data_IF_601571507683
#
_entry.id   IF_601571507683
#
_cell.length_a   1.000
_cell.length_b   1.000
_cell.length_c   1.000
_cell.angle_alpha   90.00
_cell.angle_beta   90.00
_cell.angle_gamma   90.00
#
_symmetry.space_group_name_H-M   'P 1'
#
loop_
_entity.id
_entity.type
_entity.pdbx_description
1 polymer ?
#
# COMPACT_ATOMS: atom_id res chain seq x y z
N UNK A 1 1.71 -22.35 -0.61
CA UNK A 1 2.56 -21.72 0.72
C UNK A 1 2.24 -20.27 0.64
N UNK A 2 3.04 -19.60 -0.38
CA UNK A 2 2.70 -18.09 -0.32
C UNK A 2 0.71 -18.09 -0.60
N UNK A 3 0.43 -18.58 -1.23
CA UNK A 3 -0.59 -18.31 -1.11
C UNK A 3 -1.36 -18.51 -0.67
N UNK A 4 -1.69 -18.88 0.51
CA UNK A 4 -2.15 -19.73 1.92
C UNK A 4 -2.01 -18.40 2.97
N UNK A 5 -0.80 -18.33 2.95
CA UNK A 5 -0.50 -16.86 3.96
C UNK A 5 -1.09 -15.48 3.12
N UNK A 6 -0.95 -15.20 2.05
CA UNK A 6 -1.77 -14.38 1.83
C UNK A 6 -3.09 -14.12 1.35
N UNK A 7 -3.91 -15.45 1.44
CA UNK A 7 -5.40 -15.41 2.05
C UNK A 7 -5.56 -15.41 3.04
N UNK A 8 -4.78 -15.64 4.34
CA UNK A 8 -4.90 -15.41 5.67
C UNK A 8 -4.63 -13.99 6.62
N UNK A 9 -3.43 -13.36 5.42
CA UNK A 9 -3.29 -11.89 5.58
C UNK A 9 -4.73 -11.10 5.21
N UNK A 10 -5.25 -11.43 4.26
CA UNK A 10 -6.49 -10.69 3.36
C UNK A 10 -7.39 -10.61 4.43
N UNK A 11 -7.78 -11.94 4.86
CA UNK A 11 -9.14 -12.39 5.86
C UNK A 11 -8.47 -11.79 7.07
N UNK A 12 -7.40 -11.48 7.66
CA UNK A 12 -7.28 -10.81 8.96
C UNK A 12 -7.31 -9.52 8.87
N UNK A 13 -6.93 -8.66 7.42
CA UNK A 13 -7.40 -7.08 7.35
C UNK A 13 -9.21 -7.15 7.15
N UNK A 14 -9.48 -7.89 6.06
CA UNK A 14 -11.03 -7.78 6.56
C UNK A 14 -11.94 -7.89 8.06
N UNK A 15 -11.54 -8.78 8.71
CA UNK A 15 -12.04 -9.21 9.81
C UNK A 15 -11.68 -8.00 10.93
N UNK A 16 -10.18 -7.50 10.69
CA UNK A 16 -10.12 -5.82 11.29
C UNK A 16 -10.74 -4.99 11.09
N UNK A 17 -11.11 -4.48 9.79
CA UNK A 17 -11.77 -3.33 9.37
C UNK A 17 -13.18 -3.65 9.92
N UNK A 18 -13.80 -4.99 9.65
CA UNK A 18 -15.31 -5.10 10.30
C UNK A 18 -15.06 -5.01 12.41
N UNK A 19 -14.23 -5.68 12.94
CA UNK A 19 -13.81 -4.93 14.30
C UNK A 19 -13.77 -3.26 14.64
N UNK A 20 -12.60 -2.92 13.58
CA UNK A 20 -12.07 -1.44 14.03
C UNK A 20 -13.36 -0.33 13.40
N UNK A 21 -14.51 -0.63 12.63
CA UNK A 21 -15.18 0.01 12.26
C UNK A 21 -16.63 -0.19 13.24
N UNK A 22 -16.47 -0.89 14.55
CA UNK A 22 -17.78 -1.42 15.12
C UNK A 22 -18.71 -2.06 14.22
N UNK A 23 -18.19 -2.85 13.73
CA UNK A 23 -19.33 -3.73 12.85
C UNK A 23 -20.45 -2.69 11.73
N UNK A 24 -19.99 -1.60 11.59
CA UNK A 24 -21.00 -0.79 10.52
C UNK A 24 -20.62 -0.34 9.49
N UNK A 25 -19.19 -0.10 9.44
CA UNK A 25 -18.51 0.41 7.94
C UNK A 25 -17.35 0.03 7.39
N UNK A 26 -17.87 -0.98 6.34
CA UNK A 26 -17.34 -1.87 5.93
C UNK A 26 -17.29 -2.53 4.74
N UNK A 27 -17.14 -2.69 3.47
CA UNK A 27 -17.40 -2.88 2.30
C UNK A 27 -16.78 -4.63 1.87
N UNK A 28 -16.31 -5.11 2.77
CA UNK A 28 -16.02 -6.85 2.40
C UNK A 28 -16.52 -7.57 3.34
N UNK A 29 -16.80 -8.97 3.58
CA UNK A 29 -16.73 -9.97 4.47
C UNK A 29 -15.87 -11.22 4.04
N UNK A 30 -15.92 -11.75 4.98
CA UNK A 30 -15.40 -13.47 4.66
C UNK A 30 -16.04 -14.55 5.09
N UNK A 31 -16.44 -15.45 3.89
CA UNK A 31 -17.02 -16.31 4.26
C UNK A 31 -16.22 -17.54 4.71
N UNK A 32 -16.55 -18.03 5.85
CA UNK A 32 -15.61 -19.37 6.91
C UNK A 32 -15.92 -20.35 5.91
N UNK A 33 -16.88 -20.28 5.39
CA UNK A 33 -17.46 -21.98 4.65
C UNK A 33 -16.65 -21.86 3.38
N UNK A 34 -16.59 -21.23 2.67
CA UNK A 34 -16.05 -20.98 1.30
C UNK A 34 -14.37 -20.85 1.45
N UNK A 35 -13.78 -20.11 2.78
CA UNK A 35 -12.89 -19.43 2.68
C UNK A 35 -12.23 -18.25 1.54
N UNK A 36 -13.57 -17.69 0.96
CA UNK A 36 -13.11 -16.40 0.28
C UNK A 36 -14.10 -15.36 0.68
N UNK A 37 -13.57 -13.94 0.02
CA UNK A 37 -14.61 -12.95 0.35
C UNK A 37 -15.99 -12.22 -0.50
N UNK A 38 -16.36 -11.84 0.02
CA UNK A 38 -17.70 -11.34 -0.70
C UNK A 38 -17.90 -9.90 -0.71
N UNK A 39 -18.90 -9.41 -1.34
CA UNK A 39 -19.05 -7.81 -0.48
C UNK A 39 -20.11 -7.61 0.45
N UNK A 40 -19.64 -6.45 1.08
CA UNK A 40 -20.36 -6.49 2.10
C UNK A 40 -22.18 -6.82 1.84
N UNK A 41 -22.98 -6.57 3.14
CA UNK A 41 -24.34 -6.44 2.75
C UNK A 41 -24.73 -4.78 2.78
N UNK A 42 -25.62 -4.61 2.10
CA UNK A 42 -26.22 -3.19 0.87
C UNK A 42 -26.01 -2.53 2.72
N UNK A 43 -26.61 -2.46 3.92
CA UNK A 43 -26.76 -1.63 4.99
C UNK A 43 -24.98 -1.31 5.38
N UNK A 44 -24.36 -2.23 5.45
CA UNK A 44 -22.67 -2.23 5.34
C UNK A 44 -22.25 -0.69 4.52
N UNK A 45 -22.76 -1.50 3.05
CA UNK A 45 -21.77 -0.50 2.13
C UNK A 45 -22.33 0.84 2.18
N UNK A 46 -23.62 0.88 2.40
CA UNK A 46 -24.22 2.46 2.25
C UNK A 46 -23.55 3.20 3.24
N UNK A 47 -23.71 2.65 5.21
CA UNK A 47 -22.69 3.32 6.06
C UNK A 47 -20.99 3.27 5.61
N UNK A 48 -20.48 2.81 4.77
CA UNK A 48 -18.95 2.83 4.62
C UNK A 48 -19.24 3.97 3.30
N UNK A 49 -19.83 4.76 2.50
CA UNK A 49 -20.42 5.30 1.67
C UNK A 49 -20.37 6.47 2.09
N UNK A 50 -21.59 6.88 3.05
CA UNK A 50 -21.40 7.56 4.33
C UNK A 50 -20.13 8.13 4.99
N UNK A 51 -19.41 7.35 5.57
CA UNK A 51 -18.01 7.19 6.09
C UNK A 51 -17.28 8.15 5.11
N UNK A 52 -17.06 7.42 4.09
CA UNK A 52 -15.74 7.75 2.99
C UNK A 52 -16.21 9.56 2.69
N UNK A 53 -17.60 10.04 2.28
CA UNK A 53 -18.21 10.91 2.24
C UNK A 53 -17.54 11.70 3.13
N UNK A 54 -17.75 11.45 4.64
CA UNK A 54 -17.50 12.71 5.77
C UNK A 54 -15.95 12.28 5.67
N UNK A 55 -14.88 11.48 6.00
CA UNK A 55 -13.62 11.59 5.83
C UNK A 55 -13.42 12.90 4.89
N UNK A 56 -13.94 12.40 3.15
CA UNK A 56 -13.28 13.11 2.06
C UNK A 56 -13.56 14.67 2.18
N UNK A 57 -15.40 15.16 2.75
CA UNK A 57 -15.77 16.70 2.66
C UNK A 57 -15.36 17.29 3.89
N UNK A 58 -15.62 16.57 4.60
CA UNK A 58 -15.15 17.06 6.37
C UNK A 58 -13.79 17.17 6.78
N UNK A 59 -13.49 15.55 6.90
CA UNK A 59 -12.24 15.43 8.06
C UNK A 59 -10.72 16.16 7.25
N UNK A 60 -10.83 15.35 6.59
CA UNK A 60 -9.58 15.55 5.48
C UNK A 60 -9.28 17.86 5.17
N UNK A 61 -10.48 18.34 4.62
CA UNK A 61 -10.32 19.78 4.77
C UNK A 61 -10.17 20.58 6.55
N UNK A 62 -10.76 19.96 7.40
CA UNK A 62 -10.10 20.31 9.18
C UNK A 62 -8.81 19.67 9.23
N UNK A 63 -8.58 18.51 8.65
CA UNK A 63 -6.74 18.39 9.08
C UNK A 63 -6.07 19.12 7.89
N UNK A 64 -6.36 19.54 6.63
CA UNK A 64 -5.28 19.95 6.58
C UNK A 64 -5.63 21.95 6.51
N UNK A 65 -6.75 22.32 7.40
CA UNK A 65 -6.87 23.75 8.00
C UNK A 65 -5.92 23.60 9.09
N UNK A 66 -6.37 22.79 9.86
CA UNK A 66 -5.37 22.82 10.85
C UNK A 66 -3.48 22.15 11.17
N UNK A 67 -3.29 21.87 10.13
CA UNK A 67 -2.24 21.74 9.64
C UNK A 67 -1.97 23.16 9.02
N UNK A 68 -2.16 24.06 8.26
CA UNK A 68 -2.04 25.17 8.17
C UNK A 68 -1.36 26.42 9.01
N UNK A 69 -3.08 25.92 9.93
CA UNK A 69 -2.86 27.18 11.45
C UNK A 69 -1.56 26.59 12.19
N UNK A 70 -1.33 25.34 12.56
CA UNK A 70 -0.34 24.77 13.34
C UNK A 70 1.21 25.19 12.23
N UNK A 71 1.21 25.32 11.33
CA UNK A 71 2.47 25.99 10.65
C UNK A 71 2.54 28.00 10.89
N UNK A 72 1.43 28.56 11.26
CA UNK A 72 1.85 29.88 11.06
C UNK A 72 1.36 30.34 12.79
N UNK A 73 1.62 29.57 13.74
CA UNK A 73 1.90 29.40 15.21
C UNK A 73 3.20 29.29 15.65
N UNK A 74 3.72 30.31 16.20
CA UNK A 74 5.12 31.15 16.32
C UNK A 74 5.71 29.77 17.89
N UNK A 75 4.71 29.30 18.70
CA UNK A 75 4.88 28.19 19.73
C UNK A 75 4.29 26.81 19.34
N UNK A 76 4.06 26.70 18.07
CA UNK A 76 3.55 25.33 18.56
C UNK A 76 4.47 24.25 18.91
N UNK A 77 3.77 23.08 19.94
CA UNK A 77 4.79 22.10 20.15
C UNK A 77 4.64 21.46 18.59
N UNK A 78 6.13 21.16 18.34
CA UNK A 78 6.46 20.38 17.25
C UNK A 78 5.62 18.67 17.17
N UNK A 79 5.51 18.20 18.14
CA UNK A 79 4.63 17.36 18.43
C UNK A 79 3.21 17.05 17.67
N UNK A 80 2.06 18.06 17.97
CA UNK A 80 1.11 18.41 17.66
C UNK A 80 1.24 18.50 16.16
N UNK A 81 2.32 19.40 15.29
CA UNK A 81 2.37 20.05 14.24
C UNK A 81 2.70 18.27 13.33
N UNK A 82 3.62 17.57 13.98
CA UNK A 82 3.97 16.45 12.92
C UNK A 82 2.87 15.23 13.54
N UNK A 83 1.67 14.84 15.05
CA UNK A 83 0.91 14.17 14.18
C UNK A 83 -0.38 14.77 12.89
N UNK A 84 -0.64 16.08 13.33
CA UNK A 84 -1.40 16.64 12.70
C UNK A 84 -1.21 16.61 11.46
N UNK A 85 -0.15 16.78 10.88
CA UNK A 85 0.66 16.34 9.42
C UNK A 85 0.58 14.49 9.20
N UNK A 86 0.78 13.64 9.77
CA UNK A 86 0.74 12.26 9.64
C UNK A 86 -0.35 12.23 9.25
N UNK A 87 -1.83 11.95 10.32
CA UNK A 87 -2.89 11.95 10.16
C UNK A 87 -3.39 12.51 8.73
N UNK A 88 -3.00 13.48 8.61
CA UNK A 88 -3.79 14.24 7.14
C UNK A 88 -2.95 14.19 6.19
N UNK A 89 -1.45 13.35 6.05
CA UNK A 89 -0.88 12.39 5.03
C UNK A 89 -1.62 11.01 4.88
N UNK A 90 -1.51 10.25 6.02
CA UNK A 90 -2.29 8.51 5.49
C UNK A 90 -3.62 8.80 6.00
N UNK A 91 -4.58 9.85 5.96
CA UNK A 91 -5.74 9.92 5.05
C UNK A 91 -5.64 10.22 3.73
N UNK A 92 -5.10 11.00 3.32
CA UNK A 92 -5.10 11.39 2.12
C UNK A 92 -4.43 10.55 0.91
N UNK A 93 -3.89 9.78 1.29
CA UNK A 93 -3.15 8.65 1.10
C UNK A 93 -4.83 7.43 1.06
N UNK A 94 -5.24 7.05 1.72
CA UNK A 94 -6.39 6.35 1.98
C UNK A 94 -7.64 7.01 0.84
N UNK A 95 -7.76 7.90 0.66
CA UNK A 95 -8.92 8.68 0.13
C UNK A 95 -9.09 7.99 -1.16
N UNK A 96 -8.02 7.64 -1.77
CA UNK A 96 -8.30 6.66 -3.69
C UNK A 96 -8.61 5.91 -3.18
N UNK A 97 -8.15 4.94 -2.07
CA UNK A 97 -8.72 3.29 -1.74
C UNK A 97 -10.37 3.53 -1.29
N UNK A 98 -10.53 4.40 -0.61
CA UNK A 98 -12.05 4.49 0.21
C UNK A 98 -12.52 4.71 -0.95
N UNK A 99 -12.25 5.44 -2.18
CA UNK A 99 -13.13 6.20 -3.45
C UNK A 99 -13.14 4.56 -4.36
N UNK A 100 -12.39 4.03 -4.44
CA UNK A 100 -12.40 2.71 -5.15
C UNK A 100 -13.72 2.00 -4.58
N UNK A 101 -13.44 1.90 -3.09
CA UNK A 101 -14.51 1.01 -2.54
C UNK A 101 -15.96 1.36 -2.34
N UNK A 102 -16.42 2.78 -2.45
CA UNK A 102 -17.58 3.59 -2.09
C UNK A 102 -18.34 2.59 -3.23
N UNK A 103 -18.13 1.85 -4.27
CA UNK A 103 -19.47 1.18 -5.21
C UNK A 103 -18.46 0.31 -5.16
N UNK A 104 -20.41 -0.91 -4.92
CA UNK A 104 -19.95 -2.40 -4.15
C UNK A 104 -19.23 -2.93 -5.60
N UNK A 105 -19.57 -2.60 -7.51
CA UNK A 105 -19.47 -3.30 -8.27
C UNK A 105 -17.95 -3.50 -8.09
N UNK A 106 -17.26 -2.31 -7.86
CA UNK A 106 -15.75 -2.36 -7.45
C UNK A 106 -15.27 -3.61 -6.19
N UNK A 107 -16.19 -3.83 -5.43
CA UNK A 107 -15.53 -5.09 -4.44
C UNK A 107 -15.57 -5.73 -5.56
N UNK A 108 -16.85 -6.08 -6.24
CA UNK A 108 -16.74 -7.02 -6.89
C UNK A 108 -15.78 -7.56 -7.66
N UNK A 109 -15.12 -6.35 -8.59
CA UNK A 109 -13.71 -6.49 -9.72
C UNK A 109 -12.40 -7.35 -8.80
N UNK A 110 -12.74 -5.85 -7.08
CA UNK A 110 -11.46 -6.40 -6.68
C UNK A 110 -11.47 -7.72 -5.81
N UNK A 111 -12.45 -8.13 -5.78
CA UNK A 111 -12.23 -10.16 -5.31
C UNK A 111 -11.90 -10.98 -6.52
N UNK A 112 -12.27 -10.47 -7.07
CA UNK A 112 -12.23 -11.46 -8.70
C UNK A 112 -10.87 -11.44 -9.14
N UNK A 113 -10.19 -10.02 -9.32
CA UNK A 113 -8.67 -9.67 -9.70
C UNK A 113 -8.09 -10.68 -8.40
N UNK A 114 -8.38 -10.45 -7.36
CA UNK A 114 -6.90 -11.39 -6.28
C UNK A 114 -7.47 -12.81 -6.25
N UNK A 115 -8.90 -13.20 -6.70
CA UNK A 115 -8.72 -14.69 -6.61
C UNK A 115 -7.95 -15.05 -7.86
N UNK A 116 -8.58 -14.74 -8.81
CA UNK A 116 -7.54 -15.31 -10.17
C UNK A 116 -6.21 -14.84 -9.69
N UNK A 117 -5.53 -13.89 -9.08
CA UNK A 117 -3.89 -14.12 -9.09
C UNK A 117 -3.94 -15.20 -8.22
N UNK A 118 -4.54 -15.71 -6.96
CA UNK A 118 -4.72 -17.34 -6.39
C UNK A 118 -4.89 -17.92 -7.39
N UNK A 119 -5.55 -18.21 -8.23
CA UNK A 119 -5.81 -19.50 -9.17
C UNK A 119 -4.51 -19.72 -10.23
N UNK A 120 -4.22 -18.44 -10.52
CA UNK A 120 -2.74 -18.43 -11.71
C UNK A 120 -1.67 -18.94 -10.71
N UNK A 121 -1.45 -18.95 -9.53
CA UNK A 121 -0.41 -19.10 -8.32
C UNK A 121 -0.68 -20.68 -8.41
N UNK A 122 -2.16 -21.39 -8.13
CA UNK A 122 -2.06 -22.63 -7.72
C UNK A 122 -1.92 -23.47 -9.20
N UNK A 123 -2.56 -23.01 -10.13
CA UNK A 123 -2.26 -23.65 -11.72
C UNK A 123 -0.76 -23.80 -12.04
N UNK A 124 0.21 -22.70 -11.64
CA UNK A 124 1.46 -23.24 -11.73
C UNK A 124 2.00 -23.76 -10.73
N UNK A 125 1.50 -23.95 -9.48
CA UNK A 125 1.82 -24.96 -8.72
C UNK A 125 1.81 -26.29 -8.77
N UNK A 126 0.10 -26.66 -9.71
CA UNK A 126 0.28 -28.09 -10.13
C UNK A 126 0.84 -28.40 -11.36
N UNK A 127 1.04 -27.54 -12.03
CA UNK A 127 2.04 -27.48 -13.35
C UNK A 127 3.70 -27.79 -12.75
N UNK A 128 4.24 -27.75 -11.65
CA UNK A 128 5.84 -27.69 -11.35
C UNK A 128 5.81 -29.15 -11.02
N UNK A 129 6.84 -29.56 -11.24
CA UNK A 129 7.23 -30.81 -10.73
C UNK A 129 7.22 -31.50 -9.20
N UNK A 130 6.43 -32.08 -8.78
CA UNK A 130 6.15 -32.17 -7.69
C UNK A 130 7.35 -32.63 -6.54
N UNK A 131 8.62 -32.79 -6.76
CA UNK A 131 9.73 -33.56 -5.86
C UNK A 131 10.76 -32.03 -6.22
N UNK A 132 10.52 -30.79 -5.95
CA UNK A 132 11.27 -29.84 -5.82
C UNK A 132 11.04 -29.05 -5.20
N UNK A 133 10.59 -29.28 -3.81
CA UNK A 133 10.31 -28.45 -2.97
C UNK A 133 11.13 -26.99 -3.24
N UNK A 134 11.08 -25.94 -3.75
CA UNK A 134 11.43 -24.62 -3.79
C UNK A 134 11.53 -24.02 -2.45
N UNK A 135 12.68 -24.18 -1.45
CA UNK A 135 12.86 -23.29 0.02
C UNK A 135 12.78 -22.11 -0.53
N UNK A 136 11.87 -21.55 -1.09
CA UNK A 136 12.12 -19.82 -0.98
C UNK A 136 12.18 -19.62 0.52
N UNK A 137 13.12 -18.56 0.73
CA UNK A 137 14.18 -18.61 2.21
C UNK A 137 13.22 -18.13 3.19
N UNK A 138 12.82 -19.33 4.54
CA UNK A 138 12.11 -18.92 5.38
C UNK A 138 11.65 -17.25 6.25
N UNK A 139 12.88 -16.79 5.46
CA UNK A 139 12.96 -15.06 6.26
C UNK A 139 11.82 -14.14 5.17
N UNK A 140 11.61 -14.45 4.44
CA UNK A 140 11.29 -13.70 3.76
C UNK A 140 9.40 -13.64 4.14
N UNK A 141 9.22 -15.02 4.90
CA UNK A 141 7.71 -15.18 5.20
C UNK A 141 7.52 -14.27 6.24
N UNK A 142 8.33 -14.96 7.13
CA UNK A 142 8.34 -14.48 8.57
C UNK A 142 8.07 -12.47 8.55
N UNK A 143 8.85 -11.86 8.04
CA UNK A 143 8.94 -10.80 7.84
C UNK A 143 7.51 -10.10 7.30
N UNK A 144 6.88 -10.41 6.47
CA UNK A 144 5.39 -10.34 5.68
C UNK A 144 4.24 -10.98 6.52
N UNK A 145 4.62 -11.75 7.32
CA UNK A 145 3.68 -11.94 8.48
C UNK A 145 3.50 -11.11 9.63
N UNK A 146 4.77 -10.99 10.33
CA UNK A 146 5.23 -9.68 10.82
C UNK A 146 4.34 -8.43 10.39
N UNK A 147 4.65 -7.48 9.30
CA UNK A 147 4.30 -6.61 8.88
C UNK A 147 2.89 -6.67 9.06
N UNK A 148 1.89 -8.13 8.55
CA UNK A 148 0.59 -7.89 8.69
C UNK A 148 0.18 -8.01 10.03
N UNK A 149 0.51 -8.31 10.90
CA UNK A 149 0.07 -8.67 12.24
C UNK A 149 0.34 -7.47 12.65
N UNK A 150 1.43 -6.39 12.90
CA UNK A 150 1.12 -4.91 13.17
C UNK A 150 0.91 -3.92 12.50
N UNK A 151 0.25 -4.13 11.33
CA UNK A 151 -0.58 -3.78 10.74
C UNK A 151 -2.10 -4.00 10.93
N UNK A 152 -2.48 -5.49 11.19
CA UNK A 152 -3.95 -5.87 11.56
C UNK A 152 -4.20 -5.18 12.70
N UNK A 153 -3.18 -5.59 14.14
CA UNK A 153 -3.39 -5.37 15.55
C UNK A 153 -2.43 -4.78 16.12
N UNK A 154 -1.38 -4.23 15.69
CA UNK A 154 -0.69 -3.37 16.32
C UNK A 154 -0.67 -2.00 16.77
N UNK A 155 -0.79 -1.47 15.16
CA UNK A 155 -1.10 -0.35 14.22
C UNK A 155 -2.46 0.17 15.01
N UNK A 156 -3.44 -0.37 15.30
CA UNK A 156 -5.07 -0.48 15.25
C UNK A 156 -4.71 0.33 17.36
N UNK A 157 -4.37 -0.79 17.72
CA UNK A 157 -4.05 -0.18 19.28
C UNK A 157 -3.54 1.03 19.55
N UNK A 158 -2.85 0.76 18.63
CA UNK A 158 -2.10 2.52 18.96
C UNK A 158 -2.36 3.98 18.60
N UNK A 159 -3.28 3.33 17.52
CA UNK A 159 -4.20 4.63 17.20
C UNK A 159 -5.23 4.88 17.91
N UNK A 160 -5.95 3.61 18.67
CA UNK A 160 -6.74 3.56 19.48
C UNK A 160 -6.45 4.27 20.30
N UNK A 161 -5.02 3.69 20.84
CA UNK A 161 -4.72 4.82 22.52
C UNK A 161 -4.14 5.94 22.31
N UNK A 162 -3.96 6.58 20.88
CA UNK A 162 -3.29 8.16 20.59
C UNK A 162 -5.01 9.07 20.53
N UNK A 163 -6.13 8.01 19.75
CA UNK A 163 -7.41 8.50 19.49
C UNK A 163 -8.01 9.19 21.33
N UNK A 164 -7.53 8.53 22.23
CA UNK A 164 -8.43 8.10 23.36
C UNK A 164 -7.63 8.82 24.30
N UNK A 165 -6.77 8.33 24.38
CA UNK A 165 -5.59 9.04 25.76
C UNK A 165 -4.98 10.52 25.51
N UNK A 166 -4.38 10.68 24.58
CA UNK A 166 -4.19 11.68 23.69
C UNK A 166 -4.60 12.67 23.27
N UNK A 167 -5.82 13.41 23.96
CA UNK A 167 -6.88 13.75 23.10
C UNK A 167 -6.41 15.53 22.54
N UNK A 168 -5.22 15.67 23.11
CA UNK A 168 -4.70 17.04 22.96
C UNK A 168 -4.09 17.02 21.30
N UNK A 169 -3.49 15.82 21.10
CA UNK A 169 -3.37 15.82 19.92
C UNK A 169 -4.12 15.19 18.62
N UNK A 170 -5.35 15.21 19.02
CA UNK A 170 -6.36 14.89 17.64
C UNK A 170 -6.56 16.28 17.55
N UNK A 171 -6.36 16.15 16.19
CA UNK A 171 -5.98 17.76 15.26
C UNK A 171 -7.78 17.69 15.09
N UNK A 172 -8.80 17.16 14.82
CA UNK A 172 -9.96 17.10 14.98
C UNK A 172 -10.49 17.84 15.87
N UNK A 173 -10.41 17.10 16.66
CA UNK A 173 -10.82 17.51 18.50
C UNK A 173 -10.37 19.18 18.64
N UNK A 174 -9.10 19.45 18.59
CA UNK A 174 -8.23 20.87 19.02
C UNK A 174 -9.14 21.97 17.98
N UNK A 175 -9.47 21.33 16.89
CA UNK A 175 -10.15 22.20 15.70
C UNK A 175 -11.53 22.42 16.19
N UNK A 176 -12.46 21.70 16.48
CA UNK A 176 -13.59 21.84 17.41
C UNK A 176 -13.70 22.19 18.41
N UNK A 177 -13.30 22.33 19.37
CA UNK A 177 -12.46 23.06 20.10
C UNK A 177 -12.43 24.67 20.16
N UNK A 178 -11.20 24.83 18.92
CA UNK A 178 -11.02 26.22 19.13
C UNK A 178 -12.34 26.82 17.91
N UNK A 179 -12.92 26.37 17.44
CA UNK A 179 -14.14 26.51 17.00
C UNK A 179 -15.06 27.34 17.52
N UNK A 180 -15.43 26.73 18.53
CA UNK A 180 -16.77 26.35 18.94
C UNK A 180 -16.56 27.36 20.56
N UNK A 181 -15.56 27.32 21.27
CA UNK A 181 -15.53 28.17 22.42
C UNK A 181 -16.26 27.85 23.25
N UNK A 182 -16.54 26.69 23.88
CA UNK A 182 -17.80 26.07 24.57
C UNK A 182 -17.27 26.03 25.79
N UNK A 183 -18.19 26.82 27.06
CA UNK A 183 -17.98 26.40 28.22
C UNK A 183 -18.18 25.53 29.18
N UNK A 184 -19.37 24.53 28.63
CA UNK A 184 -20.03 23.89 29.19
C UNK A 184 -18.98 22.42 29.55
N UNK A 185 -18.75 22.08 30.62
CA UNK A 185 -18.05 20.74 31.17
C UNK A 185 -18.74 19.45 30.29
N UNK A 186 -20.10 19.51 30.17
CA UNK A 186 -20.90 18.11 29.82
C UNK A 186 -20.61 17.93 28.19
N UNK A 187 -20.56 19.56 27.24
CA UNK A 187 -20.49 19.74 26.03
C UNK A 187 -19.02 19.29 26.01
N UNK A 188 -18.11 19.92 26.38
CA UNK A 188 -16.73 19.41 26.10
C UNK A 188 -16.30 18.00 26.12
N UNK A 189 -16.88 17.21 27.07
CA UNK A 189 -16.76 15.68 27.89
C UNK A 189 -17.39 14.79 26.63
N UNK A 190 -18.26 15.25 25.69
CA UNK A 190 -19.11 14.89 24.68
C UNK A 190 -18.46 14.87 23.63
N UNK A 191 -18.16 16.30 23.36
CA UNK A 191 -17.34 16.92 22.17
C UNK A 191 -16.12 15.90 22.21
N UNK A 192 -15.12 15.66 23.11
CA UNK A 192 -13.91 14.95 23.04
C UNK A 192 -14.09 13.48 22.99
N UNK A 193 -15.01 12.71 23.66
CA UNK A 193 -15.62 11.57 23.34
C UNK A 193 -16.02 11.13 21.95
N UNK A 194 -17.18 11.90 21.36
CA UNK A 194 -17.44 11.68 20.15
C UNK A 194 -16.23 12.22 18.78
N UNK A 195 -15.24 13.34 18.86
CA UNK A 195 -14.36 13.06 17.73
C UNK A 195 -13.27 12.31 18.39
N UNK A 196 -12.90 11.18 19.61
CA UNK A 196 -11.67 10.40 20.01
C UNK A 196 -12.41 9.04 19.34
N UNK A 197 -13.75 8.82 19.14
CA UNK A 197 -14.27 7.40 18.60
C UNK A 197 -14.03 7.66 17.39
N UNK A 198 -14.78 8.76 16.57
CA UNK A 198 -15.07 8.74 15.27
C UNK A 198 -13.00 8.95 14.79
N UNK A 199 -12.34 9.77 15.12
CA UNK A 199 -10.90 9.85 14.73
C UNK A 199 -10.57 8.22 14.28
N UNK A 200 -10.54 7.72 15.80
CA UNK A 200 -10.18 6.44 16.10
C UNK A 200 -10.65 5.43 14.66
N UNK A 201 -12.25 5.20 14.58
CA UNK A 201 -12.74 4.69 13.42
C UNK A 201 -11.76 4.77 12.08
N UNK A 202 -12.16 6.27 11.68
CA UNK A 202 -11.63 6.39 10.85
C UNK A 202 -10.26 6.41 10.27
N UNK A 203 -9.54 6.82 10.95
CA UNK A 203 -8.22 6.52 10.97
C UNK A 203 -7.61 4.80 10.91
N UNK A 204 -8.15 3.72 11.95
CA UNK A 204 -7.77 2.63 11.14
C UNK A 204 -9.11 1.84 10.31
N UNK A 205 -9.77 2.56 9.87
CA UNK A 205 -10.48 2.09 8.64
C UNK A 205 -9.47 2.32 7.60
N UNK A 206 -8.90 3.69 7.34
CA UNK A 206 -8.04 4.00 6.43
C UNK A 206 -6.90 3.43 5.84
N UNK A 207 -6.45 3.11 7.39
CA UNK A 207 -5.20 2.51 7.44
C UNK A 207 -5.03 0.68 6.56
N UNK A 208 -6.44 -0.02 7.34
CA UNK A 208 -6.43 -1.17 6.91
C UNK A 208 -7.19 -1.36 5.46
N UNK A 209 -7.67 -0.23 4.75
CA UNK A 209 -7.92 0.14 3.32
C UNK A 209 -6.83 -0.05 2.87
N UNK A 210 -6.11 0.70 2.89
CA UNK A 210 -4.79 1.23 1.98
C UNK A 210 -3.79 -0.64 2.39
N UNK A 211 -3.84 -0.84 3.31
CA UNK A 211 -3.12 -2.34 3.58
C UNK A 211 -3.63 -3.62 3.21
N UNK A 212 -5.22 -3.16 2.91
CA UNK A 212 -5.69 -4.48 1.87
C UNK A 212 -5.61 -4.03 0.20
N UNK A 213 -5.40 -2.92 -0.38
CA UNK A 213 -5.29 -2.34 -1.87
C UNK A 213 -3.39 -3.06 -2.26
N UNK A 214 -2.91 -2.17 -0.92
CA UNK A 214 -1.49 -2.68 -0.85
C UNK A 214 -0.85 -4.12 -0.97
N UNK A 215 -1.60 -5.04 -0.29
CA UNK A 215 -0.86 -6.14 -0.08
C UNK A 215 -1.63 -6.75 -1.45
N UNK A 216 -2.62 -6.59 -1.51
CA UNK A 216 -3.22 -7.25 -2.72
C UNK A 216 -2.36 -6.90 -4.13
N UNK A 217 -1.60 -6.01 -4.55
CA UNK A 217 -0.79 -4.98 -5.76
C UNK A 217 1.14 -6.10 -5.20
N UNK A 218 0.91 -6.00 -4.05
CA UNK A 218 1.83 -6.53 -3.43
C UNK A 218 2.20 -8.19 -3.88
N UNK A 219 0.89 -9.05 -3.41
CA UNK A 219 0.80 -10.47 -3.60
C UNK A 219 1.17 -10.78 -5.05
N UNK A 220 0.49 -10.12 -6.11
CA UNK A 220 0.62 -10.29 -7.37
C UNK A 220 2.02 -10.07 -7.84
N UNK A 221 2.65 -8.97 -7.19
CA UNK A 221 4.30 -8.60 -7.72
C UNK A 221 4.94 -9.92 -7.25
N UNK A 222 5.30 -10.10 -5.94
CA UNK A 222 5.34 -10.88 -5.69
C UNK A 222 5.50 -12.84 -6.13
N UNK A 223 3.92 -13.07 -6.25
CA UNK A 223 3.97 -14.56 -7.16
C UNK A 223 4.73 -14.25 -8.50
N UNK A 224 4.70 -12.95 -9.31
CA UNK A 224 4.99 -13.17 -10.72
C UNK A 224 6.60 -12.93 -10.31
N UNK A 225 7.17 -12.43 -9.25
CA UNK A 225 8.86 -12.37 -9.39
C UNK A 225 8.95 -13.92 -9.27
N UNK A 226 8.45 -14.66 -8.12
CA UNK A 226 8.60 -16.11 -7.40
C UNK A 226 8.76 -17.01 -8.90
N UNK A 227 7.61 -16.79 -9.36
CA UNK A 227 7.40 -17.58 -10.49
C UNK A 227 8.53 -16.96 -11.81
N UNK A 228 8.85 -16.40 -12.08
CA UNK A 228 9.84 -15.97 -13.14
C UNK A 228 11.36 -16.56 -12.27
N UNK A 229 11.73 -16.41 -11.13
CA UNK A 229 12.78 -17.00 -10.17
C UNK A 229 12.73 -18.47 -10.95
N UNK A 230 11.64 -19.21 -10.81
CA UNK A 230 11.23 -20.75 -10.49
C UNK A 230 11.33 -21.02 -12.41
N UNK A 231 11.59 -20.17 -12.79
CA UNK A 231 11.37 -20.82 -14.42
C UNK A 231 12.81 -20.93 -15.03
N UNK A 232 13.66 -21.21 -14.45
CA UNK A 232 14.78 -21.72 -14.99
C UNK A 232 15.09 -22.77 -14.56
N UNK A 233 14.76 -23.52 -13.39
CA UNK A 233 14.42 -24.87 -12.83
C UNK A 233 13.45 -25.28 -14.29
N UNK A 234 12.32 -25.11 -13.90
CA UNK A 234 11.08 -25.86 -14.84
C UNK A 234 11.76 -25.77 -16.36
N UNK A 235 12.38 -24.58 -17.32
CA UNK A 235 12.60 -25.48 -18.20
C UNK A 235 13.35 -26.56 -18.35
N UNK A 236 14.11 -26.87 -17.50
CA UNK A 236 14.58 -28.26 -17.66
C UNK A 236 13.86 -29.37 -17.70
N UNK A 237 12.77 -29.34 -16.97
CA UNK A 237 11.73 -30.66 -16.92
C UNK A 237 9.99 -30.55 -17.66
N UNK A 238 9.69 -29.70 -17.84
CA UNK A 238 8.50 -29.30 -18.55
C UNK A 238 8.38 -29.37 -20.14
N UNK A 239 7.63 -29.42 -21.18
CA UNK A 239 7.99 -29.49 -22.66
C UNK A 239 7.06 -28.22 -22.66
N UNK A 240 7.87 -27.73 -24.43
CA UNK A 240 7.42 -26.83 -24.83
C UNK A 240 6.09 -25.74 -24.43
N UNK A 241 5.16 -26.63 -24.85
CA UNK A 241 3.89 -26.37 -24.54
C UNK A 241 3.17 -25.88 -23.24
N UNK A 242 3.76 -26.65 -22.46
CA UNK A 242 3.47 -26.47 -20.90
C UNK A 242 4.13 -25.20 -20.12
N UNK A 243 5.74 -24.84 -20.96
CA UNK A 243 6.52 -23.93 -20.25
C UNK A 243 5.88 -22.34 -21.36
N UNK A 244 4.98 -22.48 -22.58
CA UNK A 244 4.31 -21.43 -23.29
C UNK A 244 2.58 -21.04 -22.67
N UNK A 245 1.98 -22.15 -22.26
CA UNK A 245 0.98 -22.03 -21.21
C UNK A 245 1.56 -20.99 -20.42
N UNK A 246 2.32 -21.67 -19.13
CA UNK A 246 2.75 -21.26 -17.75
C UNK A 246 3.00 -19.27 -18.45
N UNK A 247 3.64 -19.40 -19.34
CA UNK A 247 4.23 -18.08 -19.85
C UNK A 247 3.18 -16.99 -19.91
N UNK A 248 1.96 -17.77 -20.90
CA UNK A 248 0.90 -17.15 -20.86
C UNK A 248 0.12 -16.49 -19.52
N UNK A 249 -0.07 -17.56 -19.06
CA UNK A 249 -0.49 -17.11 -17.39
C UNK A 249 -0.19 -16.10 -16.22
N UNK A 250 1.00 -15.99 -16.64
CA UNK A 250 2.25 -14.76 -15.92
C UNK A 250 1.32 -13.86 -16.99
N UNK A 251 1.46 -13.28 -17.92
CA UNK A 251 1.00 -12.39 -18.90
C UNK A 251 0.11 -11.90 -18.73
N UNK A 252 -1.49 -12.66 -18.37
CA UNK A 252 -2.95 -12.77 -18.00
C UNK A 252 -2.65 -11.86 -16.40
N UNK A 253 -1.95 -12.87 -15.50
CA UNK A 253 -1.97 -11.99 -14.00
C UNK A 253 -1.07 -10.72 -14.36
N UNK A 254 -0.35 -10.04 -15.23
CA UNK A 254 0.20 -9.29 -15.02
C UNK A 254 -0.46 -8.08 -15.88
N UNK A 255 -1.01 -8.20 -16.63
CA UNK A 255 -2.36 -7.49 -17.19
C UNK A 255 -3.79 -6.90 -16.08
N UNK A 256 -3.97 -8.31 -15.33
CA UNK A 256 -4.78 -8.08 -13.81
C UNK A 256 -4.64 -7.38 -12.97
N UNK A 257 -2.65 -7.59 -12.79
CA UNK A 257 -2.30 -6.65 -11.66
C UNK A 257 -2.42 -4.92 -11.74
N UNK A 258 -1.65 -4.73 -13.28
CA UNK A 258 -1.70 -3.57 -14.08
C UNK A 258 -3.10 -3.12 -13.84
N UNK A 259 -3.87 -3.76 -14.16
CA UNK A 259 -5.39 -3.28 -14.05
C UNK A 259 -5.75 -2.85 -12.77
N UNK A 260 -5.43 -3.96 -11.51
CA UNK A 260 -5.70 -3.15 -10.41
C UNK A 260 -4.98 -2.45 -9.77
N UNK A 261 -3.32 -2.22 -10.24
CA UNK A 261 -2.73 -0.66 -10.00
C UNK A 261 -3.46 0.52 -9.89
N UNK A 262 -3.52 0.62 -11.67
CA UNK A 262 -4.23 1.82 -12.22
C UNK A 262 -5.76 1.88 -11.44
N UNK A 263 -6.70 1.40 -11.47
CA UNK A 263 -7.59 1.60 -10.30
C UNK A 263 -7.80 2.01 -9.07
N UNK A 264 -6.62 1.47 -8.29
CA UNK A 264 -6.74 2.16 -7.07
C UNK A 264 -5.93 3.41 -7.19
N UNK A 265 -5.28 3.67 -8.24
CA UNK A 265 -4.43 4.44 -8.21
C UNK A 265 -3.29 5.02 -7.52
N UNK A 266 -2.95 4.43 -6.00
CA UNK A 266 -2.21 5.29 -5.35
C UNK A 266 -0.82 4.16 -5.10
N UNK A 267 -1.08 3.18 -5.51
CA UNK A 267 0.20 2.37 -6.40
C UNK A 267 0.92 2.60 -7.39
N UNK A 268 -0.15 3.34 -8.24
CA UNK A 268 0.96 4.38 -9.56
C UNK A 268 1.27 5.22 -9.16
N UNK A 269 0.77 5.99 -7.64
CA UNK A 269 1.43 7.46 -7.33
C UNK A 269 2.42 7.16 -6.50
N UNK A 270 2.53 5.86 -5.49
CA UNK A 270 3.19 5.62 -5.09
C UNK A 270 4.47 6.36 -4.59
N UNK A 271 5.59 6.47 -5.58
CA UNK A 271 6.53 7.15 -5.99
C UNK A 271 6.31 8.78 -5.26
N UNK A 272 5.86 9.34 -5.98
CA UNK A 272 5.01 10.84 -5.89
C UNK A 272 4.95 10.64 -4.38
N UNK A 273 3.91 9.54 -4.02
CA UNK A 273 3.83 10.40 -2.51
C UNK A 273 4.82 9.82 -1.29
N UNK A 274 5.88 8.70 -1.14
CA UNK A 274 6.59 8.24 -0.40
C UNK A 274 8.28 9.50 -0.59
N UNK A 275 8.48 10.15 -1.67
CA UNK A 275 8.85 11.31 -2.02
C UNK A 275 8.15 12.38 -0.68
N UNK A 276 7.20 12.69 -1.46
CA UNK A 276 6.44 14.23 -0.61
C UNK A 276 6.50 13.88 0.84
N UNK A 277 6.13 12.42 1.47
CA UNK A 277 6.11 12.09 2.99
C UNK A 277 7.57 12.09 3.30
N UNK A 278 8.57 11.56 2.85
CA UNK A 278 10.02 11.46 3.20
C UNK A 278 10.64 12.56 3.52
N UNK A 279 10.48 13.63 2.24
CA UNK A 279 10.62 15.26 2.01
C UNK A 279 10.17 15.88 3.39
N UNK A 280 8.91 15.93 3.47
CA UNK A 280 8.24 16.63 4.67
C UNK A 280 8.81 16.10 5.98
N UNK A 281 9.06 15.01 5.87
CA UNK A 281 9.76 14.07 7.07
C UNK A 281 10.58 14.35 7.73
N UNK A 282 11.44 14.87 6.68
CA UNK A 282 12.89 14.85 6.59
C UNK A 282 13.34 16.08 6.95
N UNK A 283 12.59 17.35 6.47
CA UNK A 283 12.36 18.97 6.70
C UNK A 283 11.88 18.62 8.26
N UNK A 284 10.95 18.40 8.39
CA UNK A 284 10.92 18.81 9.81
C UNK A 284 11.69 18.22 11.17
N UNK A 285 11.84 16.62 10.93
CA UNK A 285 13.69 16.30 11.28
C UNK A 285 14.89 17.28 11.16
N UNK A 286 15.23 17.58 9.99
CA UNK A 286 16.04 18.62 10.16
C UNK A 286 16.21 20.26 11.13
N UNK A 287 14.79 20.78 10.91
CA UNK A 287 14.51 21.81 11.06
C UNK A 287 14.61 21.85 12.72
N UNK A 288 13.85 20.98 13.57
CA UNK A 288 14.12 20.74 14.94
C UNK A 288 15.43 20.87 15.27
N UNK A 289 16.90 20.79 14.57
CA UNK A 289 18.13 20.91 14.99
C UNK A 289 18.88 22.13 14.61
N UNK A 290 18.05 23.20 14.32
CA UNK A 290 18.33 24.34 13.72
C UNK A 290 18.81 25.10 14.78
N UNK A 291 19.10 26.60 14.69
CA UNK A 291 19.30 27.57 16.25
C UNK A 291 18.00 28.20 16.53
N UNK A 292 17.62 27.57 17.47
CA UNK A 292 16.23 28.27 18.32
C UNK A 292 15.43 27.09 17.97
N UNK A 293 15.43 26.03 17.53
CA UNK A 293 14.42 24.97 17.42
C UNK A 293 14.33 23.99 18.88
N UNK A 294 12.62 23.75 18.96
CA UNK A 294 12.84 22.83 20.09
C UNK A 294 12.54 21.30 19.71
N UNK A 295 13.51 20.76 20.08
CA UNK A 295 13.56 19.16 19.77
C UNK A 295 12.45 18.38 20.75
N UNK A 296 11.47 17.72 19.37
CA UNK A 296 10.74 16.71 19.66
C UNK A 296 11.20 15.47 19.68
N UNK A 297 11.43 14.81 21.00
CA UNK A 297 11.97 13.02 21.14
C UNK A 297 10.65 12.22 19.62
N UNK A 298 9.16 12.72 20.02
CA UNK A 298 8.30 11.95 19.15
C UNK A 298 8.41 12.55 18.06
N UNK A 299 8.26 13.87 17.57
CA UNK A 299 8.54 14.17 16.11
C UNK A 299 9.57 13.70 15.31
N UNK A 300 10.88 12.96 16.05
CA UNK A 300 12.14 12.60 15.67
C UNK A 300 12.07 11.19 15.32
N UNK A 301 11.03 10.65 16.14
CA UNK A 301 10.75 9.34 16.20
C UNK A 301 10.14 8.77 14.67
N UNK A 302 8.86 9.83 15.09
CA UNK A 302 8.12 9.83 13.55
C UNK A 302 8.57 9.75 11.91
N UNK A 303 9.99 10.89 12.46
CA UNK A 303 10.47 11.38 11.04
C UNK A 303 11.02 10.21 10.58
N UNK A 304 11.75 9.42 11.35
CA UNK A 304 13.37 8.14 11.11
C UNK A 304 11.82 7.53 10.66
N UNK A 305 11.20 6.75 11.50
CA UNK A 305 10.30 5.75 10.84
C UNK A 305 9.75 6.08 9.92
N UNK A 306 9.15 7.13 9.22
CA UNK A 306 7.94 7.45 7.68
C UNK A 306 9.44 7.82 7.16
N UNK A 307 10.77 8.02 6.93
CA UNK A 307 11.69 8.40 6.24
C UNK A 307 12.33 5.93 6.00
N UNK A 308 12.33 5.69 6.97
CA UNK A 308 12.45 4.35 6.75
C UNK A 308 11.68 3.10 6.10
N UNK A 309 10.67 3.59 6.38
CA UNK A 309 9.39 3.12 6.11
C UNK A 309 8.77 3.36 4.11
N UNK A 310 9.20 4.47 3.73
CA UNK A 310 9.25 5.40 2.22
C UNK A 310 10.69 4.22 1.83
N UNK A 311 11.85 4.33 1.99
CA UNK A 311 12.86 3.32 2.42
C UNK A 311 12.65 1.86 1.39
N UNK A 312 11.95 1.53 2.73
CA UNK A 312 11.65 0.18 2.44
C UNK A 312 10.43 -0.33 1.19
N UNK A 313 9.26 0.64 1.30
CA UNK A 313 8.11 0.53 0.17
C UNK A 313 9.09 1.32 -0.93
N UNK A 314 9.76 1.94 -1.12
CA UNK A 314 10.30 2.15 -2.80
C UNK A 314 10.83 1.28 -3.00
N UNK A 315 12.09 0.61 -2.16
CA UNK A 315 13.27 -0.36 -2.48
C UNK A 315 12.33 -1.78 -2.82
N UNK A 316 11.35 -1.91 -1.87
CA UNK A 316 10.20 -2.76 -2.54
C UNK A 316 9.49 -3.01 -3.63
N UNK A 317 9.06 -1.79 -4.18
CA UNK A 317 8.37 -1.71 -5.17
C UNK A 317 9.01 -1.51 -6.02
N UNK A 318 10.24 -1.45 -6.48
CA UNK A 318 11.44 -1.02 -7.41
C UNK A 318 11.83 -2.34 -7.67
N UNK A 319 12.11 -3.05 -6.42
CA UNK A 319 13.36 -4.16 -6.49
C UNK A 319 12.81 -5.25 -7.32
N UNK A 320 11.19 -5.60 -6.88
CA UNK A 320 10.65 -7.04 -7.18
C UNK A 320 10.02 -6.32 -8.35
N UNK A 321 9.60 -5.11 -8.55
CA UNK A 321 8.67 -5.14 -10.35
C UNK A 321 10.41 -5.37 -11.52
N UNK A 322 11.53 -4.72 -10.73
CA UNK A 322 12.60 -4.64 -11.82
C UNK A 322 12.95 -6.37 -12.26
N UNK A 323 13.07 -7.12 -10.86
CA UNK A 323 13.68 -8.35 -10.80
C UNK A 323 12.53 -9.39 -11.42
N UNK A 324 11.29 -9.01 -11.49
CA UNK A 324 10.01 -9.57 -12.12
C UNK A 324 10.28 -9.46 -13.33
N UNK A 325 10.70 -8.22 -14.12
CA UNK A 325 10.46 -7.71 -14.84
C UNK A 325 12.04 -8.08 -16.63
N UNK A 326 13.17 -7.89 -15.36
CA UNK A 326 14.42 -8.88 -15.63
C UNK A 326 14.23 -10.26 -16.09
N UNK A 327 13.84 -11.14 -14.49
CA UNK A 327 13.68 -12.31 -14.78
C UNK A 327 12.90 -12.81 -16.21
N UNK A 328 11.31 -12.20 -16.66
CA UNK A 328 10.62 -12.44 -17.32
C UNK A 328 11.39 -12.62 -18.70
N UNK A 329 12.22 -11.31 -19.13
CA UNK A 329 13.17 -11.39 -19.85
C UNK A 329 14.14 -12.00 -20.80
N UNK A 330 15.17 -12.61 -19.30
CA UNK A 330 15.87 -13.82 -19.62
C UNK A 330 14.92 -14.59 -19.86
N UNK A 331 13.92 -15.38 -18.79
CA UNK A 331 12.82 -16.15 -19.60
C UNK A 331 13.00 -16.28 -21.00
N UNK A 332 12.38 -15.17 -21.78
CA UNK A 332 11.61 -15.39 -22.59
C UNK A 332 13.28 -15.55 -23.84
N UNK A 333 14.57 -15.05 -23.41
CA UNK A 333 15.67 -15.42 -24.44
C UNK A 333 16.12 -17.21 -24.10
N UNK A 334 15.98 -17.44 -23.01
CA UNK A 334 16.30 -18.94 -22.77
C UNK A 334 15.39 -19.46 -23.51
N UNK A 335 14.27 -19.38 -23.55
CA UNK A 335 13.15 -20.12 -24.08
C UNK A 335 13.15 -20.37 -25.52
N UNK A 336 13.95 -18.96 -26.62
CA UNK A 336 14.26 -18.76 -27.54
C UNK A 336 15.60 -19.82 -27.77
N UNK A 337 16.78 -19.69 -26.87
CA UNK A 337 17.89 -20.63 -27.30
C UNK A 337 17.76 -22.13 -27.00
N UNK A 338 16.59 -22.40 -26.30
CA UNK A 338 16.63 -24.05 -26.32
C UNK A 338 15.51 -24.41 -27.46
N UNK A 339 14.71 -23.91 -27.47
CA UNK A 339 12.94 -24.30 -28.42
C UNK A 339 12.81 -23.41 -29.60
N UNK A 340 14.17 -22.64 -30.01
CA UNK A 340 13.80 -21.90 -31.55
C UNK A 340 14.66 -22.37 -32.24
N UNK A 341 15.37 -23.86 -32.49
CA UNK A 341 15.53 -24.32 -33.73
C UNK A 341 14.37 -23.96 -34.53
N UNK A 342 13.19 -24.68 -34.10
CA UNK A 342 12.15 -24.82 -35.05
C UNK A 342 11.52 -24.17 -35.21
N UNK A 343 11.42 -23.55 -36.82
CA UNK A 343 10.22 -22.89 -37.25
C UNK A 343 9.22 -22.58 -36.51
N UNK A 344 8.30 -23.12 -36.73
CA UNK A 344 6.85 -23.17 -35.78
C UNK A 344 7.38 -22.11 -34.15
N UNK A 345 8.40 -23.08 -33.53
CA UNK A 345 8.64 -22.71 -32.14
C UNK A 345 9.09 -20.87 -32.35
N UNK A 346 9.98 -21.21 -32.75
CA UNK A 346 10.21 -19.38 -32.98
C UNK A 346 9.42 -18.39 -33.61
N UNK A 347 8.64 -18.77 -34.06
CA UNK A 347 7.30 -18.06 -34.31
C UNK A 347 6.81 -18.05 -33.31
N UNK A 348 6.26 -18.50 -32.51
CA UNK A 348 5.25 -18.65 -31.41
C UNK A 348 5.76 -17.71 -29.88
N UNK A 349 7.54 -18.31 -29.47
CA UNK A 349 8.34 -17.43 -29.16
C UNK A 349 8.67 -15.58 -29.29
N UNK A 350 8.62 -16.05 -30.98
CA UNK A 350 8.46 -14.24 -31.23
C UNK A 350 6.96 -13.22 -30.84
N UNK A 351 6.06 -14.18 -30.34
CA UNK A 351 4.91 -13.73 -30.07
C UNK A 351 4.77 -13.10 -29.08
N UNK A 352 5.63 -13.97 -27.91
CA UNK A 352 5.93 -13.74 -26.75
C UNK A 352 6.19 -12.22 -26.04
N UNK A 353 5.52 -11.63 -25.38
CA UNK A 353 5.90 -10.13 -25.35
C UNK A 353 6.62 -10.20 -23.78
N UNK A 354 7.35 -9.50 -23.27
CA UNK A 354 8.26 -9.72 -21.95
C UNK A 354 6.81 -9.31 -20.65
N UNK A 355 6.83 -10.58 -19.87
CA UNK A 355 6.07 -10.04 -18.54
C UNK A 355 6.68 -9.03 -17.87
N UNK A 356 6.20 -8.08 -17.80
CA UNK A 356 6.43 -6.87 -16.65
C UNK A 356 5.18 -6.01 -16.23
N UNK A 357 5.61 -5.55 -15.01
CA UNK A 357 4.23 -4.69 -14.44
C UNK A 357 4.51 -3.51 -14.54
N UNK A 358 3.82 -2.53 -15.22
CA UNK A 358 4.13 -0.86 -15.31
C UNK A 358 3.45 -0.87 -14.01
N UNK A 359 3.95 -0.41 -13.13
CA UNK A 359 3.37 0.42 -12.15
C UNK A 359 3.52 2.25 -11.84
N UNK A 360 4.21 2.73 -13.12
CA UNK A 360 4.08 4.34 -13.43
C UNK A 360 2.92 4.33 -14.28
N UNK A 361 2.38 5.66 -13.31
CA UNK A 361 1.08 6.61 -13.87
C UNK A 361 1.53 7.13 -15.23
N UNK A 362 2.70 7.91 -15.32
CA UNK A 362 3.07 7.96 -16.22
C UNK A 362 4.21 7.39 -16.96
N UNK A 363 3.90 6.46 -18.24
CA UNK A 363 5.09 5.55 -18.33
C UNK A 363 6.10 6.03 -20.00
N UNK A 364 6.58 6.33 -20.07
CA UNK A 364 7.61 6.06 -21.33
C UNK A 364 7.42 5.25 -21.72
N UNK A 365 7.58 4.96 -23.29
CA UNK A 365 7.76 4.00 -24.33
C UNK A 365 9.27 3.28 -23.57
N UNK A 366 9.99 3.83 -23.16
CA UNK A 366 11.49 3.07 -22.79
C UNK A 366 11.04 2.38 -21.05
N UNK A 367 10.23 2.27 -20.31
CA UNK A 367 9.77 2.32 -19.02
C UNK A 367 9.12 0.98 -19.11
N UNK A 368 8.61 0.71 -19.94
CA UNK A 368 6.98 0.08 -20.41
C UNK A 368 7.91 -1.17 -20.95
N UNK A 369 8.93 -0.60 -22.35
CA UNK A 369 10.02 -1.72 -22.66
C UNK A 369 11.05 -2.66 -22.20
N UNK A 370 11.87 -1.66 -21.30
CA UNK A 370 13.64 -1.97 -20.43
C UNK A 370 12.68 -1.73 -18.70
N UNK A 371 11.61 -1.83 -18.25
CA UNK A 371 11.16 -1.94 -16.90
C UNK A 371 11.81 -0.66 -16.36
N UNK A 372 11.96 -0.59 -15.24
CA UNK A 372 12.45 0.48 -14.01
C UNK A 372 13.97 -0.02 -13.34
N UNK A 373 14.73 0.87 -13.97
CA UNK A 373 16.12 0.55 -13.14
C UNK A 373 16.54 0.84 -11.95
N UNK A 374 17.43 0.07 -11.50
CA UNK A 374 18.09 0.60 -10.25
C UNK A 374 18.36 2.03 -10.14
N UNK A 375 18.71 2.66 -11.03
CA UNK A 375 18.80 4.54 -11.51
C UNK A 375 17.76 4.73 -10.59
N UNK A 376 16.57 4.46 -11.18
CA UNK A 376 15.16 5.19 -10.31
C UNK A 376 15.19 5.32 -9.07
N UNK A 377 15.99 4.56 -8.19
CA UNK A 377 16.13 4.03 -6.71
C UNK A 377 17.14 5.40 -5.85
N UNK A 378 18.46 5.46 -7.14
CA UNK A 378 19.54 6.27 -6.42
C UNK A 378 19.16 7.84 -6.31
N UNK A 379 17.74 7.70 -7.82
CA UNK A 379 17.31 9.27 -7.92
C UNK A 379 16.30 9.55 -6.70
N UNK A 380 16.27 8.44 -5.91
CA UNK A 380 14.88 8.65 -5.02
C UNK A 380 15.33 9.57 -3.41
N UNK A 381 16.62 8.98 -3.47
CA UNK A 381 17.21 9.54 -1.88
C UNK A 381 18.01 10.91 -2.66
N UNK A 382 18.47 11.15 -3.87
CA UNK A 382 19.13 12.15 -4.18
C UNK A 382 17.50 13.17 -4.36
N UNK A 383 16.00 13.35 -4.50
CA UNK A 383 14.72 13.80 -4.98
C UNK A 383 14.97 14.34 -3.35
N UNK A 384 14.93 13.96 -2.11
CA UNK A 384 14.19 13.74 -1.05
C UNK A 384 15.61 14.74 -0.24
N UNK A 385 16.38 14.42 -0.52
CA UNK A 385 17.41 15.16 0.05
C UNK A 385 17.62 16.68 -0.40
N UNK A 386 17.61 16.79 -1.88
CA UNK A 386 17.40 17.75 -2.92
C UNK A 386 15.99 18.92 -2.52
N UNK A 387 15.12 18.13 -2.58
CA UNK A 387 13.78 18.76 -2.56
C UNK A 387 13.84 19.30 -0.86
N UNK A 388 14.57 18.81 0.35
CA UNK A 388 14.55 19.04 1.52
C UNK A 388 15.24 20.50 1.66
N UNK A 389 16.83 20.53 1.00
CA UNK A 389 17.28 21.16 1.52
C UNK A 389 17.04 22.68 0.38
N UNK A 390 16.16 22.20 -0.80
CA UNK A 390 15.51 23.46 -1.20
C UNK A 390 14.33 24.17 -0.21
N UNK A 391 13.55 23.48 0.60
CA UNK A 391 12.35 23.89 1.67
C UNK A 391 13.09 24.71 2.81
N UNK A 392 14.73 23.87 3.03
CA UNK A 392 15.00 24.91 4.37
C UNK A 392 16.06 25.68 3.96
N UNK A 393 16.23 26.28 2.44
CA UNK A 393 16.86 27.07 1.88
C UNK A 393 16.18 28.19 1.82
N UNK A 394 14.36 28.04 1.44
CA UNK A 394 13.42 29.04 0.77
C UNK A 394 12.96 29.66 2.24
N UNK A 395 13.06 29.65 3.34
CA UNK A 395 12.30 29.59 4.83
C UNK A 395 12.96 30.89 5.64
N UNK A 396 14.29 30.89 5.37
CA UNK A 396 15.31 31.99 5.51
C UNK A 396 14.47 32.99 4.77
#
# INVERSE_FOLDING_TARGET
>A
MWGDEAALVFKRCILSIRLCSCLNSYFLEWNGKTGSAYPASRWHQISYQIHTLVCTFVIQPILCIRCYQLRGELNSDPGHVCIAYVIAALLAVALPFMWYFVWRERSYEFIESYESVSDVHKFMEELSPRNKKFKLQLIETNFADLCAQSITYGIPVIISFVCIFCYDFNPVYTFLRDATNFESTIFKVSLYTGTAIFSCISLTVALLINAIGLFAVANGIIVLYMWSLRFHELLLDLRFDELVKMYKNLRVMCIIQEGLARDLIAPCLHHFILVTEATAALHYFLRQFMPGGQVSYLASVVAVVLIGLGFVYETFAIRFVADAGSAGKRLKREMITRYGSTRYKRKVLGTLLPNCINLEFISSVDTIHNGIGMDYFIRYVERVVNQTLGLLLTVD
#
